data_IF_544961044638
#
_entry.id   IF_544961044638
#
_cell.length_a   1.000
_cell.length_b   1.000
_cell.length_c   1.000
_cell.angle_alpha   90.00
_cell.angle_beta   90.00
_cell.angle_gamma   90.00
#
_symmetry.space_group_name_H-M   'P 1'
#
loop_
_entity.id
_entity.type
_entity.pdbx_description
1 polymer ?
#
# COMPACT_ATOMS: atom_id res chain seq x y z
N UNK A 1 9.71 -3.19 -7.89
CA UNK A 1 8.31 -2.58 -8.47
C UNK A 1 7.91 -1.72 -7.30
N UNK A 2 7.73 -2.62 -5.57
CA UNK A 2 7.37 -0.98 -4.14
C UNK A 2 8.04 -0.44 -4.71
N UNK A 3 9.56 -0.58 -3.75
CA UNK A 3 10.56 0.08 -3.85
C UNK A 3 10.87 0.81 -4.65
N UNK A 4 11.32 0.49 -6.07
CA UNK A 4 11.68 1.26 -7.23
C UNK A 4 10.76 1.97 -7.68
N UNK A 5 9.45 2.19 -7.48
CA UNK A 5 8.65 2.84 -8.64
C UNK A 5 7.35 3.09 -7.70
N UNK A 6 6.74 2.33 -7.19
CA UNK A 6 5.70 2.87 -5.75
C UNK A 6 5.86 3.92 -5.07
N UNK A 7 6.95 3.58 -3.61
CA UNK A 7 6.97 4.34 -2.63
C UNK A 7 7.68 5.55 -3.08
N UNK A 8 8.35 5.57 -4.23
CA UNK A 8 8.82 6.64 -4.81
C UNK A 8 7.69 7.66 -5.39
N UNK A 9 6.89 7.22 -6.47
CA UNK A 9 5.51 7.52 -6.69
C UNK A 9 4.47 8.27 -5.60
N UNK A 10 4.41 7.75 -4.85
CA UNK A 10 4.13 8.14 -3.70
C UNK A 10 4.42 9.43 -2.83
N UNK A 11 5.62 9.55 -3.02
CA UNK A 11 6.84 10.51 -2.32
C UNK A 11 6.37 11.99 -2.95
N UNK A 12 6.34 11.50 -4.48
CA UNK A 12 6.22 12.62 -5.61
C UNK A 12 4.68 13.33 -5.62
N UNK A 13 3.99 12.39 -5.27
CA UNK A 13 2.53 12.48 -5.62
C UNK A 13 1.42 12.88 -4.27
N UNK A 14 1.99 12.43 -2.70
CA UNK A 14 1.22 12.93 -1.88
C UNK A 14 1.23 14.35 -1.57
N UNK A 15 0.02 14.94 -1.19
CA UNK A 15 0.10 16.35 -1.15
C UNK A 15 0.63 16.74 0.14
N UNK A 16 1.76 17.80 0.04
CA UNK A 16 3.19 18.30 0.65
C UNK A 16 2.24 18.43 2.54
N UNK A 17 1.07 19.18 2.42
CA UNK A 17 0.12 19.52 3.28
C UNK A 17 0.27 17.98 4.58
N UNK A 18 0.23 17.25 4.06
CA UNK A 18 -0.56 15.62 4.66
C UNK A 18 0.89 14.57 4.85
N UNK A 19 2.30 15.11 4.36
CA UNK A 19 3.31 14.54 4.81
C UNK A 19 3.16 14.03 6.10
N UNK A 20 3.21 15.11 7.14
CA UNK A 20 2.74 15.08 8.75
C UNK A 20 2.15 13.62 8.94
N UNK A 21 1.18 12.91 7.81
CA UNK A 21 0.43 12.31 8.55
C UNK A 21 1.11 10.65 8.32
N UNK A 22 0.24 10.11 8.95
CA UNK A 22 1.03 8.04 9.04
C UNK A 22 -0.03 7.85 7.89
N UNK A 23 0.99 6.87 6.57
CA UNK A 23 0.65 6.59 5.57
C UNK A 23 -0.04 4.90 5.97
N UNK A 24 -0.52 4.17 5.77
CA UNK A 24 -0.77 2.75 5.59
C UNK A 24 -1.25 2.67 4.28
N UNK A 25 -0.16 1.48 4.05
CA UNK A 25 -0.26 0.93 2.52
C UNK A 25 -0.73 -0.36 2.72
N UNK A 26 -2.08 -0.83 2.71
CA UNK A 26 -3.05 -2.01 2.84
C UNK A 26 -2.51 -3.10 1.39
N UNK A 27 -1.86 -4.77 1.58
CA UNK A 27 -2.22 -5.45 0.57
C UNK A 27 -2.45 -6.85 1.20
N UNK A 28 -2.68 -7.49 0.61
CA UNK A 28 -3.60 -9.06 0.63
C UNK A 28 -3.09 -9.27 0.88
N UNK A 29 -3.16 -10.97 1.36
CA UNK A 29 -2.33 -11.89 2.19
C UNK A 29 -1.96 -13.14 1.02
N UNK A 30 -1.61 -12.80 0.05
CA UNK A 30 -1.18 -13.32 -0.92
C UNK A 30 0.42 -13.33 -1.31
N UNK A 31 0.98 -15.11 -1.12
CA UNK A 31 2.50 -14.78 -1.91
C UNK A 31 2.11 -14.54 -3.31
N UNK A 32 2.98 -14.03 -4.19
CA UNK A 32 4.35 -13.51 -3.62
C UNK A 32 4.21 -12.48 -3.24
N UNK A 33 3.42 -11.67 -2.52
CA UNK A 33 3.94 -10.15 -2.32
C UNK A 33 4.62 -10.39 -0.97
N UNK A 34 5.20 -9.37 -1.10
CA UNK A 34 6.19 -8.89 0.29
C UNK A 34 6.32 -9.14 1.44
N UNK A 35 6.48 -9.56 2.00
CA UNK A 35 6.77 -9.64 3.59
C UNK A 35 6.34 -8.12 4.07
N UNK A 36 5.84 -7.80 5.46
CA UNK A 36 5.39 -6.75 5.74
C UNK A 36 7.43 -6.47 6.87
N UNK A 37 7.99 -7.63 7.04
CA UNK A 37 9.25 -7.87 7.46
C UNK A 37 10.46 -7.24 6.27
N UNK A 38 10.35 -7.48 5.02
CA UNK A 38 11.26 -7.42 3.98
C UNK A 38 11.81 -6.34 4.15
N UNK A 39 13.12 -6.15 4.66
CA UNK A 39 14.09 -4.98 5.24
C UNK A 39 14.28 -4.07 4.94
N UNK A 40 13.99 -4.15 2.92
CA UNK A 40 14.60 -3.49 2.09
C UNK A 40 13.18 -2.63 2.00
N UNK A 41 11.96 -3.30 1.87
CA UNK A 41 10.93 -2.17 1.95
C UNK A 41 10.70 -1.27 3.57
N UNK A 42 10.84 -2.37 4.40
CA UNK A 42 11.06 -1.46 5.84
C UNK A 42 12.13 -0.46 5.66
N UNK A 43 13.32 -0.09 5.37
CA UNK A 43 13.86 0.81 5.07
C UNK A 43 13.37 1.91 4.14
N UNK A 44 13.03 1.41 3.01
CA UNK A 44 12.54 2.57 2.47
C UNK A 44 11.36 3.49 3.09
N UNK A 45 10.22 2.24 3.56
CA UNK A 45 9.26 2.83 4.28
C UNK A 45 9.52 3.91 5.32
N UNK A 46 10.99 4.28 5.63
CA UNK A 46 11.37 4.91 6.54
C UNK A 46 12.26 6.26 6.37
N UNK A 47 12.71 5.84 4.83
CA UNK A 47 13.11 7.05 4.41
C UNK A 47 12.97 8.72 4.45
N UNK A 48 13.81 9.22 5.15
CA UNK A 48 13.65 10.41 5.54
C UNK A 48 12.46 10.87 6.10
N UNK A 49 11.08 12.06 6.21
CA UNK A 49 10.74 12.68 7.01
C UNK A 49 9.21 11.37 6.72
N UNK A 50 8.74 10.61 5.97
CA UNK A 50 7.84 9.29 6.20
C UNK A 50 7.63 8.83 7.01
N UNK A 51 6.33 8.70 7.46
CA UNK A 51 5.88 7.82 7.95
C UNK A 51 4.79 6.23 7.49
N UNK A 52 5.48 5.54 6.71
CA UNK A 52 4.57 4.67 6.13
C UNK A 52 5.09 3.41 6.45
N UNK A 53 3.82 2.40 6.46
CA UNK A 53 3.87 1.70 6.63
C UNK A 53 3.06 0.28 6.23
N UNK A 54 3.36 -1.10 5.72
CA UNK A 54 2.98 -1.67 5.10
C UNK A 54 1.74 -2.78 6.00
N UNK A 55 0.94 -2.50 5.79
CA UNK A 55 -0.09 -3.79 6.30
C UNK A 55 -1.18 -4.60 5.45
N UNK A 56 -0.59 -6.05 5.90
CA UNK A 56 -1.03 -7.35 5.06
C UNK A 56 -2.82 -7.35 5.63
N UNK A 57 -3.48 -7.51 4.73
CA UNK A 57 -4.78 -7.93 5.47
C UNK A 57 -5.19 -9.87 6.04
N UNK A 58 -5.73 -9.86 6.99
CA UNK A 58 -6.25 -11.26 7.53
C UNK A 58 -6.34 -12.24 6.07
N UNK A 59 -5.55 -13.41 5.87
CA UNK A 59 -5.98 -14.42 4.73
C UNK A 59 -7.78 -14.75 4.78
N UNK A 60 -8.33 -14.77 3.31
CA UNK A 60 -9.68 -15.11 3.49
C UNK A 60 -10.39 -14.26 3.85
N UNK A 61 -10.30 -12.34 3.96
CA UNK A 61 -10.97 -11.34 3.68
C UNK A 61 -10.87 -11.01 2.28
N UNK A 62 -11.85 -11.12 1.36
CA UNK A 62 -12.10 -10.67 0.49
C UNK A 62 -13.08 -9.54 0.70
N UNK A 63 -13.76 -9.35 1.94
CA UNK A 63 -14.49 -7.60 2.26
C UNK A 63 -13.86 -6.73 3.23
N UNK A 64 -12.21 -7.00 3.00
CA UNK A 64 -11.74 -5.75 3.92
C UNK A 64 -11.15 -5.14 2.48
N UNK A 65 -10.67 -5.29 1.47
CA UNK A 65 -9.96 -4.46 0.47
C UNK A 65 -10.87 -3.69 -0.68
N UNK A 66 -10.51 -2.43 0.26
CA UNK A 66 -10.97 -1.21 -0.62
C UNK A 66 -10.94 -1.19 -1.97
N UNK A 67 -9.96 -1.66 -2.43
CA UNK A 67 -9.70 -1.77 -3.55
C UNK A 67 -10.98 -2.96 -4.32
N UNK A 68 -11.05 -3.75 -4.12
CA UNK A 68 -11.58 -5.11 -4.48
C UNK A 68 -13.10 -4.76 -4.39
N UNK A 69 -13.89 -4.22 -3.22
CA UNK A 69 -15.30 -3.87 -2.87
C UNK A 69 -15.11 -2.02 -3.56
N UNK A 70 -14.26 -1.69 -3.89
CA UNK A 70 -14.29 -0.38 -4.65
C UNK A 70 -14.51 -0.21 -5.82
N UNK A 71 -13.04 0.41 -6.40
CA UNK A 71 -12.46 0.48 -7.69
C UNK A 71 -12.80 -0.73 -8.16
N UNK A 72 -12.52 -1.52 -8.25
CA UNK A 72 -12.63 -3.05 -9.23
C UNK A 72 -14.05 -3.04 -9.14
N UNK A 73 -14.64 -3.12 -8.25
CA UNK A 73 -16.53 -3.81 -8.22
C UNK A 73 -16.52 -2.75 -9.55
N UNK A 74 -16.67 -1.18 -9.30
CA UNK A 74 -17.34 -0.45 -10.22
C UNK A 74 -16.96 -0.95 -11.53
N UNK A 75 -15.38 -1.19 -12.05
CA UNK A 75 -14.85 -1.62 -13.40
C UNK A 75 -15.90 -2.77 -13.54
N UNK A 76 -16.09 -3.40 -12.82
CA UNK A 76 -16.25 -5.19 -12.99
C UNK A 76 -18.56 -4.93 -13.33
N UNK A 77 -18.98 -4.22 -12.36
CA UNK A 77 -20.20 -3.81 -12.40
C UNK A 77 -21.00 -3.54 -13.90
N UNK A 78 -19.64 -2.27 -14.57
CA UNK A 78 -20.52 -1.79 -15.76
C UNK A 78 -20.10 -2.37 -16.71
N UNK A 79 -20.36 -4.07 -16.97
CA UNK A 79 -20.10 -4.76 -17.71
C UNK A 79 -21.65 -5.32 -17.98
#
# INVERSE_FOLDING_TARGET
MLVDKMLPAINKKWPHSDRHMYIMIQQDYTSPHVSNKDEEVVACCKEGDWSISMRRQPAKSPDSNALDLGFFNRIYLRR
#
